data_IF_783566737431
#
_entry.id   IF_783566737431
#
_cell.length_a   1.000
_cell.length_b   1.000
_cell.length_c   1.000
_cell.angle_alpha   90.00
_cell.angle_beta   90.00
_cell.angle_gamma   90.00
#
_symmetry.space_group_name_H-M   'P 1'
#
loop_
_entity.id
_entity.type
_entity.pdbx_description
1 polymer ?
#
# COMPACT_ATOMS: atom_id res chain seq x y z
N UNK A 1 -39.92 64.41 -6.29
CA UNK A 1 -39.76 65.46 -5.42
C UNK A 1 -40.03 65.05 -3.67
N UNK A 2 -39.57 65.54 -3.01
CA UNK A 2 -38.98 66.08 -1.29
C UNK A 2 -39.60 64.69 -0.43
N UNK A 3 -39.44 64.11 0.50
CA UNK A 3 -38.47 65.06 1.88
C UNK A 3 -38.70 63.80 2.62
N UNK A 4 -37.48 63.81 3.39
CA UNK A 4 -37.47 63.82 4.71
C UNK A 4 -38.44 63.29 5.98
N UNK A 5 -37.52 62.11 6.30
CA UNK A 5 -37.50 62.20 8.32
C UNK A 5 -38.58 61.62 9.04
N UNK A 6 -38.47 60.63 9.94
CA UNK A 6 -38.24 60.67 10.98
C UNK A 6 -37.98 59.23 11.97
N UNK A 7 -36.97 59.50 12.89
CA UNK A 7 -36.45 58.58 13.74
C UNK A 7 -37.57 57.84 14.87
N UNK A 8 -37.31 56.71 14.88
CA UNK A 8 -38.15 55.77 16.30
C UNK A 8 -37.27 55.23 16.82
N UNK A 9 -36.21 55.32 17.73
CA UNK A 9 -35.72 54.21 18.92
C UNK A 9 -36.69 53.68 19.57
N UNK A 10 -36.21 52.43 18.93
CA UNK A 10 -36.74 51.21 19.89
C UNK A 10 -35.60 50.33 20.04
N UNK A 11 -35.55 50.10 21.77
CA UNK A 11 -35.71 48.87 22.59
C UNK A 11 -34.42 48.17 22.00
N UNK A 12 -33.22 47.33 22.93
CA UNK A 12 -32.51 46.07 22.91
C UNK A 12 -33.76 45.20 23.57
N UNK A 13 -32.88 43.77 22.61
CA UNK A 13 -32.84 42.85 23.16
C UNK A 13 -31.77 41.52 22.88
N UNK A 14 -30.70 42.04 23.59
CA UNK A 14 -29.70 41.46 23.31
C UNK A 14 -29.49 39.53 23.56
N UNK A 15 -29.89 39.13 22.56
CA UNK A 15 -30.05 37.31 22.18
C UNK A 15 -28.43 36.64 22.69
N UNK A 16 -28.16 36.28 23.75
CA UNK A 16 -26.61 35.77 24.29
C UNK A 16 -26.60 34.68 22.91
N UNK A 17 -25.96 34.95 21.91
CA UNK A 17 -25.92 33.69 21.03
C UNK A 17 -24.89 32.48 22.16
N UNK A 18 -25.68 31.44 22.45
CA UNK A 18 -25.06 30.56 22.87
C UNK A 18 -24.35 29.63 21.80
N UNK A 19 -22.77 30.03 21.63
CA UNK A 19 -21.38 29.24 20.83
C UNK A 19 -21.74 28.04 21.82
N UNK A 20 -22.15 27.23 20.57
CA UNK A 20 -22.28 25.48 21.08
C UNK A 20 -20.46 25.50 20.89
N UNK A 21 -20.11 24.46 22.13
CA UNK A 21 -18.51 23.56 21.71
C UNK A 21 -18.70 23.27 19.72
N UNK A 22 -17.82 23.76 19.27
CA UNK A 22 -17.07 23.68 18.23
C UNK A 22 -16.75 21.93 18.16
N UNK A 23 -17.21 21.04 17.63
CA UNK A 23 -16.84 19.48 18.05
C UNK A 23 -15.33 19.40 16.80
N UNK A 24 -14.05 19.48 17.44
CA UNK A 24 -13.14 19.13 17.36
C UNK A 24 -12.89 17.61 16.49
N UNK A 25 -13.06 17.85 15.48
CA UNK A 25 -13.17 16.54 14.67
C UNK A 25 -11.25 16.14 14.68
N UNK A 26 -11.01 15.36 15.64
CA UNK A 26 -9.75 14.90 15.83
C UNK A 26 -9.51 14.79 14.08
N UNK A 27 -8.13 15.32 14.09
CA UNK A 27 -7.19 15.17 12.52
C UNK A 27 -6.57 14.27 12.93
N UNK A 28 -6.74 12.32 12.20
CA UNK A 28 -6.22 11.53 12.05
C UNK A 28 -4.90 11.44 11.60
N UNK A 29 -3.89 12.14 12.39
CA UNK A 29 -2.53 12.34 12.38
C UNK A 29 -1.94 11.22 11.44
N UNK A 30 -1.89 10.57 10.13
CA UNK A 30 -1.11 9.28 9.55
C UNK A 30 0.38 10.33 9.38
N UNK A 31 1.19 8.89 10.27
CA UNK A 31 2.36 9.34 10.58
C UNK A 31 3.10 9.11 9.01
N UNK A 32 3.85 9.40 8.71
CA UNK A 32 4.69 9.77 7.82
C UNK A 32 5.78 8.10 7.74
N UNK A 33 5.86 6.88 6.79
CA UNK A 33 6.83 5.94 6.96
C UNK A 33 8.14 5.87 7.53
N UNK A 34 8.58 5.62 8.39
CA UNK A 34 10.14 5.36 8.59
C UNK A 34 10.84 4.50 8.14
N UNK A 35 11.82 4.84 7.22
CA UNK A 35 12.98 3.87 6.62
C UNK A 35 13.71 2.74 7.75
N UNK A 36 13.71 1.89 7.23
CA UNK A 36 14.80 1.19 7.72
C UNK A 36 15.88 0.53 7.36
N UNK A 37 16.19 0.59 5.99
CA UNK A 37 17.00 0.68 4.79
C UNK A 37 16.71 0.18 3.84
N UNK A 38 17.88 0.19 3.29
CA UNK A 38 17.51 -0.38 1.55
C UNK A 38 18.74 -1.36 1.15
N UNK A 39 18.02 -2.51 0.84
CA UNK A 39 18.86 -3.48 0.26
C UNK A 39 18.78 -4.03 -0.74
N UNK A 40 19.90 -3.27 -1.95
CA UNK A 40 19.76 -3.25 -3.41
C UNK A 40 18.56 -2.80 -3.72
N UNK A 41 17.54 -3.60 -4.43
CA UNK A 41 16.62 -3.57 -4.82
C UNK A 41 15.00 -3.52 -3.70
N UNK A 42 15.07 -3.25 -2.89
CA UNK A 42 13.88 -4.16 -1.69
C UNK A 42 14.59 -2.48 -0.81
N UNK A 43 13.49 -1.88 0.06
CA UNK A 43 13.61 -0.99 0.88
C UNK A 43 12.87 -1.52 1.97
N UNK A 44 12.95 -1.35 3.19
CA UNK A 44 12.16 -1.55 3.98
C UNK A 44 11.37 -0.36 5.41
N UNK A 45 10.74 -0.47 5.59
CA UNK A 45 9.33 0.49 5.79
C UNK A 45 9.07 0.19 7.03
N UNK A 46 8.86 1.29 8.66
CA UNK A 46 7.52 0.74 8.90
C UNK A 46 6.97 2.23 9.38
N UNK A 47 5.57 2.30 9.80
CA UNK A 47 4.65 3.22 10.09
C UNK A 47 3.52 2.66 11.74
N UNK A 48 3.42 3.68 11.97
CA UNK A 48 1.92 3.47 12.83
C UNK A 48 0.60 3.74 12.07
N UNK A 49 -0.18 2.72 11.79
CA UNK A 49 -1.67 3.17 11.07
C UNK A 49 -2.82 3.17 12.30
N UNK A 50 -2.35 3.68 13.81
CA UNK A 50 -3.54 4.02 14.50
C UNK A 50 -3.90 2.60 15.29
N UNK A 51 -3.66 1.64 14.34
CA UNK A 51 -4.16 0.29 15.21
C UNK A 51 -2.75 -0.12 15.76
N UNK A 52 -1.55 -0.24 15.07
CA UNK A 52 -0.79 -0.65 15.14
C UNK A 52 0.39 -0.13 14.58
N UNK A 53 1.74 -0.66 15.10
CA UNK A 53 2.91 -1.04 13.98
C UNK A 53 2.29 -1.59 12.87
N UNK A 54 3.08 -1.36 11.50
CA UNK A 54 2.67 -2.06 10.31
C UNK A 54 4.70 -1.80 9.56
N UNK A 55 4.84 -2.79 9.02
CA UNK A 55 6.04 -3.27 8.69
C UNK A 55 6.00 -3.88 7.48
N UNK A 56 6.72 -3.23 6.38
CA UNK A 56 6.28 -4.09 5.17
C UNK A 56 7.84 -3.27 4.51
N UNK A 57 8.34 -4.45 3.15
CA UNK A 57 8.86 -4.31 1.92
C UNK A 57 8.47 -4.14 1.07
N UNK A 58 9.09 -2.79 0.05
CA UNK A 58 8.74 -2.37 -1.23
C UNK A 58 9.84 -2.99 -2.16
N UNK A 59 9.39 -3.14 -3.38
CA UNK A 59 10.68 -3.99 -4.53
C UNK A 59 10.20 -3.24 -5.50
N UNK A 60 11.07 -2.67 -6.11
CA UNK A 60 10.67 -2.71 -8.08
C UNK A 60 11.05 -3.07 -8.40
N UNK A 61 10.48 -3.74 -10.07
CA UNK A 61 10.88 -4.53 -10.74
C UNK A 61 12.45 -4.09 -11.77
N UNK A 62 13.32 -4.41 -11.29
CA UNK A 62 14.55 -4.63 -13.07
C UNK A 62 14.45 -4.33 -13.89
N UNK A 63 13.22 -4.94 -14.66
CA UNK A 63 12.75 -5.28 -16.12
C UNK A 63 11.24 -5.32 -16.14
N UNK A 64 11.12 -4.55 -17.12
CA UNK A 64 9.20 -4.74 -17.26
C UNK A 64 9.02 -4.73 -19.19
N UNK A 65 8.09 -5.36 -19.16
CA UNK A 65 7.40 -5.65 -20.52
C UNK A 65 6.17 -5.32 -20.68
N UNK A 66 5.52 -4.86 -21.54
CA UNK A 66 6.20 -4.13 -22.94
C UNK A 66 7.24 -2.96 -22.54
N UNK A 67 8.37 -2.94 -23.06
CA UNK A 67 9.39 -1.83 -22.46
C UNK A 67 9.21 -0.41 -22.83
N UNK A 68 7.91 -0.56 -23.79
CA UNK A 68 7.49 1.03 -23.80
C UNK A 68 6.83 1.45 -23.41
N UNK A 69 6.05 0.85 -21.98
CA UNK A 69 5.53 1.19 -21.01
C UNK A 69 5.79 0.92 -19.81
N UNK A 70 6.45 2.13 -19.29
CA UNK A 70 7.49 2.02 -18.00
C UNK A 70 5.95 2.38 -16.77
N UNK A 71 5.80 1.33 -16.01
CA UNK A 71 4.56 1.55 -14.65
C UNK A 71 6.07 1.50 -13.31
N UNK A 72 4.95 2.27 -12.48
CA UNK A 72 5.64 2.45 -11.09
C UNK A 72 5.49 1.24 -10.41
N UNK A 73 5.79 -0.34 -10.60
CA UNK A 73 5.04 -1.40 -10.22
C UNK A 73 5.70 -1.76 -9.02
N UNK A 74 5.14 -1.99 -7.96
CA UNK A 74 6.16 -2.50 -6.42
C UNK A 74 4.93 -4.11 -6.49
N UNK A 75 6.04 -4.28 -5.98
CA UNK A 75 5.82 -5.68 -4.69
C UNK A 75 6.43 -5.95 -3.50
N UNK A 76 4.90 -6.16 -2.83
CA UNK A 76 5.45 -5.78 -1.22
C UNK A 76 4.84 -7.27 -0.29
N UNK A 77 6.17 -7.09 0.74
CA UNK A 77 5.84 -8.26 1.96
C UNK A 77 5.19 -7.25 3.49
N UNK A 78 4.10 -7.57 3.51
CA UNK A 78 3.88 -6.54 4.45
C UNK A 78 3.40 -7.36 6.00
N UNK A 79 3.88 -6.96 7.21
CA UNK A 79 3.55 -7.54 9.04
C UNK A 79 2.60 -6.84 8.85
N UNK A 80 1.31 -7.01 10.05
CA UNK A 80 0.32 -5.96 10.80
C UNK A 80 -0.23 -6.99 11.85
N UNK A 81 1.12 -7.03 12.96
CA UNK A 81 1.02 -7.48 14.13
C UNK A 81 -0.29 -7.40 14.43
N UNK A 82 -1.07 -5.96 14.62
CA UNK A 82 -2.64 -6.11 15.20
C UNK A 82 -3.57 -6.48 15.06
N UNK A 83 -3.76 -7.03 13.43
CA UNK A 83 -4.65 -7.72 13.03
C UNK A 83 -3.82 -9.30 12.81
N UNK A 84 -3.13 -9.50 13.09
CA UNK A 84 -2.29 -10.77 12.83
C UNK A 84 -1.78 -11.32 11.96
N UNK A 85 -1.87 -10.45 11.05
CA UNK A 85 -0.86 -10.36 9.33
C UNK A 85 0.06 -10.29 9.04
N UNK A 86 0.72 -11.70 8.84
CA UNK A 86 2.19 -11.84 8.66
C UNK A 86 2.25 -12.03 7.21
N UNK A 87 3.44 -11.70 6.56
CA UNK A 87 4.09 -11.92 4.85
C UNK A 87 3.39 -11.92 4.29
N UNK A 88 1.97 -10.70 3.97
CA UNK A 88 1.08 -10.93 3.30
C UNK A 88 1.87 -9.86 2.02
N UNK A 89 1.49 -10.77 1.17
CA UNK A 89 2.35 -10.45 -0.06
C UNK A 89 1.62 -9.78 -1.44
N UNK A 90 1.51 -8.94 -1.93
CA UNK A 90 0.71 -8.08 -2.75
C UNK A 90 1.74 -7.80 -3.90
N UNK A 91 1.11 -7.52 -5.12
CA UNK A 91 1.72 -7.04 -6.41
C UNK A 91 0.68 -5.47 -6.50
N UNK A 92 1.44 -4.15 -6.73
CA UNK A 92 0.98 -3.11 -7.46
C UNK A 92 1.26 -2.82 -8.92
N UNK A 93 0.80 -2.89 -9.70
CA UNK A 93 1.17 -3.06 -11.08
C UNK A 93 1.24 -1.61 -12.03
N UNK A 94 1.18 -0.52 -10.55
CA UNK A 94 1.26 1.05 -11.01
C UNK A 94 -0.05 1.92 -10.68
N UNK A 95 0.27 2.85 -11.28
CA UNK A 95 -0.76 3.87 -11.68
C UNK A 95 -1.26 3.54 -12.76
N UNK A 96 -2.65 3.63 -13.34
CA UNK A 96 -3.62 3.63 -14.60
C UNK A 96 -3.39 2.22 -15.01
N UNK A 97 -2.88 1.24 -14.26
CA UNK A 97 -3.02 -0.44 -14.62
C UNK A 97 -4.17 -0.75 -14.25
N UNK A 98 -5.22 -1.29 -14.62
CA UNK A 98 -6.28 -1.97 -14.44
C UNK A 98 -6.24 -3.74 -14.73
N UNK A 99 -6.76 -4.47 -14.37
CA UNK A 99 -6.75 -5.84 -14.18
C UNK A 99 -8.13 -6.29 -15.36
N UNK A 100 -7.73 -7.09 -16.03
CA UNK A 100 -9.08 -7.84 -16.97
C UNK A 100 -9.55 -8.60 -15.68
N UNK A 101 -11.04 -8.58 -15.98
CA UNK A 101 -12.12 -9.37 -14.93
C UNK A 101 -11.72 -10.68 -14.96
N UNK A 102 -11.52 -10.66 -13.54
CA UNK A 102 -11.35 -12.27 -13.21
C UNK A 102 -9.82 -12.65 -13.46
N UNK A 103 -9.21 -11.78 -13.91
CA UNK A 103 -7.80 -12.23 -14.25
C UNK A 103 -6.64 -12.75 -13.00
N UNK A 104 -6.42 -13.86 -13.03
CA UNK A 104 -5.53 -14.17 -11.99
C UNK A 104 -3.81 -13.27 -11.92
N UNK A 105 -3.22 -13.05 -11.30
CA UNK A 105 -1.71 -12.91 -11.59
C UNK A 105 -0.78 -13.99 -11.47
N UNK A 106 0.27 -14.04 -11.71
CA UNK A 106 1.13 -15.35 -12.15
C UNK A 106 2.47 -14.58 -11.44
N UNK A 107 2.99 -15.19 -10.24
CA UNK A 107 4.04 -14.72 -9.44
C UNK A 107 5.56 -15.93 -9.33
N UNK A 108 5.93 -16.18 -10.31
CA UNK A 108 7.00 -17.01 -10.66
C UNK A 108 8.23 -16.83 -9.92
N UNK A 109 8.88 -17.63 -8.75
CA UNK A 109 9.88 -17.64 -8.71
C UNK A 109 10.79 -18.76 -9.12
N UNK A 110 11.76 -18.84 -9.38
CA UNK A 110 12.83 -19.52 -10.33
C UNK A 110 12.07 -20.48 -10.76
N UNK A 111 11.78 -21.92 -9.98
CA UNK A 111 10.98 -23.32 -10.37
C UNK A 111 9.58 -23.36 -10.24
N UNK A 112 9.08 -22.22 -9.22
CA UNK A 112 7.83 -22.15 -8.18
C UNK A 112 7.36 -21.02 -8.94
N UNK A 113 5.57 -21.52 -9.02
CA UNK A 113 4.95 -20.55 -9.61
C UNK A 113 3.41 -20.36 -9.11
N UNK A 114 2.62 -19.19 -8.44
CA UNK A 114 2.01 -19.10 -7.58
C UNK A 114 0.76 -18.34 -8.40
N UNK A 115 -0.02 -18.42 -8.46
CA UNK A 115 -1.32 -17.70 -8.45
C UNK A 115 -2.12 -16.40 -7.54
N UNK A 116 -2.19 -15.23 -7.79
CA UNK A 116 -2.62 -14.27 -7.42
C UNK A 116 -4.09 -13.92 -7.48
N UNK A 117 -4.60 -13.64 -6.85
CA UNK A 117 -6.33 -13.14 -7.13
C UNK A 117 -6.49 -12.03 -7.20
N UNK A 118 -7.10 -10.61 -8.00
CA UNK A 118 -7.17 -9.41 -8.32
C UNK A 118 -7.75 -9.17 -7.44
N UNK A 119 -7.52 -7.84 -6.79
CA UNK A 119 -9.07 -7.32 -6.18
C UNK A 119 -8.53 -5.50 -6.20
N UNK A 120 -9.54 -4.70 -6.60
CA UNK A 120 -8.88 -3.22 -7.08
C UNK A 120 -8.43 -3.29 -8.50
N UNK A 121 -6.97 -2.77 -7.40
CA UNK A 121 -6.05 -2.42 -8.45
C UNK A 121 -4.58 -2.86 -8.06
N UNK A 122 -4.83 -4.09 -6.68
CA UNK A 122 -3.73 -4.78 -6.29
C UNK A 122 -4.10 -6.46 -6.75
N UNK A 123 -2.96 -6.85 -6.76
CA UNK A 123 -3.16 -8.51 -6.51
C UNK A 123 -2.58 -9.26 -5.61
N UNK A 124 -3.10 -9.88 -4.90
CA UNK A 124 -2.67 -10.47 -3.56
C UNK A 124 -2.99 -12.24 -4.11
N UNK A 125 -1.39 -12.74 -2.78
CA UNK A 125 -1.78 -13.57 -2.51
C UNK A 125 -2.87 -14.59 -1.77
N UNK A 126 -3.07 -15.89 -1.75
CA UNK A 126 -4.81 -16.02 -1.99
C UNK A 126 -5.31 -16.63 -0.55
N UNK A 127 -3.93 -16.77 0.60
CA UNK A 127 -3.93 -17.23 2.04
C UNK A 127 -2.84 -17.29 2.51
N UNK A 128 -2.94 -17.02 3.69
CA UNK A 128 -1.67 -17.10 4.62
C UNK A 128 -0.56 -18.07 4.29
N UNK A 129 -0.96 -19.01 4.25
CA UNK A 129 -0.33 -20.56 4.04
C UNK A 129 0.78 -20.15 2.51
N UNK A 130 -0.42 -19.35 1.45
CA UNK A 130 0.49 -19.23 0.09
C UNK A 130 1.47 -18.26 0.00
N UNK A 131 1.11 -17.10 1.45
CA UNK A 131 1.62 -16.05 1.15
C UNK A 131 3.07 -16.37 2.47
N UNK A 132 3.27 -17.16 3.42
CA UNK A 132 4.25 -18.36 3.74
C UNK A 132 5.21 -18.83 3.03
N UNK A 133 4.66 -19.63 1.99
CA UNK A 133 5.09 -20.27 0.69
C UNK A 133 6.02 -19.33 -0.28
N UNK A 134 5.06 -18.23 -0.92
CA UNK A 134 6.02 -16.45 -1.61
C UNK A 134 7.19 -16.65 -0.84
N UNK A 135 7.08 -16.29 0.31
CA UNK A 135 8.00 -15.16 1.09
C UNK A 135 9.38 -16.43 1.22
N UNK A 136 8.86 -17.95 1.75
CA UNK A 136 10.16 -19.03 1.81
C UNK A 136 11.06 -18.45 0.32
N UNK A 137 10.10 -18.24 -0.80
CA UNK A 137 10.71 -19.18 -2.17
C UNK A 137 11.63 -17.93 -2.54
N UNK A 138 11.20 -16.85 -1.75
CA UNK A 138 11.46 -15.45 -2.28
C UNK A 138 12.96 -15.52 -1.53
N UNK A 139 12.81 -15.90 -0.24
CA UNK A 139 14.41 -15.66 0.56
C UNK A 139 15.13 -16.64 0.01
N UNK A 140 15.07 -17.45 -0.69
CA UNK A 140 16.12 -18.61 -1.12
C UNK A 140 16.40 -18.53 -2.63
N UNK A 141 15.35 -17.46 -3.36
CA UNK A 141 15.64 -17.35 -5.04
C UNK A 141 16.37 -16.54 -5.10
N UNK A 142 16.56 -16.51 -6.98
CA UNK A 142 17.46 -15.53 -7.45
C UNK A 142 16.55 -14.23 -7.92
N UNK A 143 15.26 -14.68 -8.90
CA UNK A 143 14.71 -14.10 -9.56
C UNK A 143 13.21 -14.35 -9.25
N UNK A 144 12.07 -12.96 -9.45
CA UNK A 144 11.04 -13.31 -8.95
C UNK A 144 10.24 -12.86 -10.74
N UNK A 145 9.22 -13.25 -11.16
CA UNK A 145 8.44 -12.29 -12.50
C UNK A 145 6.97 -12.48 -11.92
N UNK A 146 6.11 -11.09 -12.19
CA UNK A 146 5.06 -11.32 -11.98
C UNK A 146 4.73 -11.11 -13.46
N UNK A 147 3.49 -11.65 -13.80
CA UNK A 147 2.60 -11.98 -15.33
C UNK A 147 1.23 -11.47 -15.14
N UNK A 148 0.98 -10.38 -15.72
CA UNK A 148 -0.48 -9.79 -15.23
C UNK A 148 -0.93 -9.73 -16.55
N UNK A 149 -2.81 -9.71 -16.57
CA UNK A 149 -3.20 -9.27 -17.82
C UNK A 149 -4.29 -8.37 -17.53
N UNK A 150 -4.06 -6.72 -18.49
CA UNK A 150 -4.60 -5.79 -18.14
C UNK A 150 -5.70 -5.97 -18.89
N UNK A 151 -6.74 -5.12 -18.22
CA UNK A 151 -8.34 -4.75 -19.39
C UNK A 151 -8.13 -4.38 -20.33
N UNK A 152 -6.90 -3.46 -20.72
CA UNK A 152 -6.58 -3.01 -21.90
C UNK A 152 -5.57 -2.95 -22.37
N UNK A 153 -4.74 -2.92 -23.34
CA UNK A 153 -3.42 -3.12 -23.88
C UNK A 153 -2.78 -4.60 -24.00
N UNK A 154 -1.60 -4.79 -24.21
CA UNK A 154 -0.98 -5.78 -24.43
C UNK A 154 -0.56 -6.69 -22.63
N UNK A 155 -0.04 -7.66 -22.88
CA UNK A 155 0.14 -8.68 -21.42
C UNK A 155 1.36 -8.27 -20.65
N UNK A 156 1.14 -8.07 -19.62
CA UNK A 156 2.15 -7.36 -19.30
C UNK A 156 3.60 -8.43 -18.34
N UNK A 157 4.99 -7.73 -18.18
CA UNK A 157 5.89 -9.03 -17.26
C UNK A 157 6.89 -8.45 -16.90
N UNK A 158 6.95 -8.07 -15.27
CA UNK A 158 7.87 -7.58 -14.24
C UNK A 158 8.66 -8.64 -13.68
N UNK A 159 10.21 -8.26 -14.05
CA UNK A 159 11.00 -9.00 -13.34
C UNK A 159 11.53 -8.05 -12.47
N UNK A 160 12.11 -9.13 -10.68
CA UNK A 160 12.32 -8.54 -9.95
C UNK A 160 13.67 -9.90 -9.79
N UNK A 161 14.91 -8.92 -9.15
CA UNK A 161 16.35 -9.13 -8.50
C UNK A 161 15.32 -9.52 -6.84
N UNK A 162 15.90 -10.69 -7.00
CA UNK A 162 15.34 -11.44 -5.13
C UNK A 162 16.90 -11.20 -3.93
N UNK A 163 17.73 -10.64 -4.95
CA UNK A 163 19.23 -9.75 -3.92
C UNK A 163 18.55 -8.80 -3.03
N UNK A 164 19.34 -8.97 -1.71
CA UNK A 164 18.72 -7.97 -0.59
C UNK A 164 17.33 -8.16 -0.27
N UNK A 165 16.57 -9.16 -1.05
CA UNK A 165 14.91 -9.38 -0.03
C UNK A 165 14.75 -10.05 1.00
N UNK A 166 15.75 -11.16 1.49
CA UNK A 166 16.36 -11.55 2.78
C UNK A 166 16.70 -10.97 4.07
N UNK A 167 17.58 -10.09 3.59
CA UNK A 167 18.11 -8.98 4.49
C UNK A 167 17.05 -7.69 4.63
N UNK A 168 16.47 -7.35 4.32
CA UNK A 168 14.68 -6.64 3.97
C UNK A 168 13.63 -6.68 4.94
N UNK A 169 13.40 -8.11 4.56
CA UNK A 169 12.56 -8.95 5.70
C UNK A 169 12.60 -9.04 6.21
N UNK A 170 14.30 -9.22 7.23
CA UNK A 170 14.89 -9.11 8.37
C UNK A 170 14.75 -7.67 9.44
N UNK A 171 14.76 -6.80 8.45
CA UNK A 171 14.59 -5.73 8.71
C UNK A 171 13.01 -5.18 9.39
N UNK A 172 11.79 -5.40 8.96
CA UNK A 172 10.57 -5.67 9.23
C UNK A 172 10.40 -6.53 10.05
N UNK A 173 11.00 -7.71 10.36
CA UNK A 173 10.57 -8.99 11.29
C UNK A 173 11.13 -8.35 12.58
N UNK A 174 12.20 -7.64 12.50
CA UNK A 174 12.90 -7.00 14.00
C UNK A 174 11.91 -5.64 13.89
N UNK A 175 11.38 -5.02 13.35
CA UNK A 175 10.98 -3.57 13.51
C UNK A 175 9.27 -4.28 14.43
N UNK A 176 8.69 -5.33 13.82
CA UNK A 176 6.97 -5.83 13.62
C UNK A 176 7.34 -6.75 14.87
N UNK A 177 8.33 -7.35 15.52
CA UNK A 177 8.93 -8.28 16.02
C UNK A 177 7.94 -9.61 16.23
N UNK A 178 8.84 -10.13 14.62
CA UNK A 178 7.76 -11.02 14.40
C UNK A 178 8.94 -12.05 14.28
N UNK A 179 9.21 -13.50 14.80
CA UNK A 179 9.60 -14.84 14.78
C UNK A 179 9.40 -15.90 14.16
N UNK A 180 10.78 -16.05 13.60
CA UNK A 180 10.03 -16.64 11.39
C UNK A 180 11.09 -18.28 12.59
#
# INVERSE_FOLDING_TARGET
MSTKHWAAVAALAAIPLLAGPAGAAGAATTTAPKQLGEFHSWTAYTMADGKGEICYVVGAPKSQEPTKVKRDAHLLVTHRPADKAFNVVSVEPGQNFAFAKGADVTVAIDKQSFDFFTASDTAWSRDSDTDKAVVTAMAKGKELTVKAKPAKGADVSDVYALAGFGEALGAIDKACKVKR
#
